data_IF_120520198396
#
_entry.id   IF_120520198396
#
_cell.length_a   1.000
_cell.length_b   1.000
_cell.length_c   1.000
_cell.angle_alpha   90.00
_cell.angle_beta   90.00
_cell.angle_gamma   90.00
#
_symmetry.space_group_name_H-M   'P 1'
#
loop_
_entity.id
_entity.type
_entity.pdbx_description
1 polymer ?
#
# COMPACT_ATOMS: atom_id res chain seq x y z
N UNK A 1 15.06 -34.75 -2.53
CA UNK A 1 16.02 -33.49 -1.69
C UNK A 1 14.79 -32.60 -1.21
N UNK A 2 15.02 -32.33 0.25
CA UNK A 2 13.91 -31.41 0.77
C UNK A 2 14.70 -30.14 0.99
N UNK A 3 14.32 -29.23 -0.35
CA UNK A 3 15.11 -27.60 -0.19
C UNK A 3 13.78 -26.99 0.67
N UNK A 4 15.01 -26.98 2.05
CA UNK A 4 14.60 -25.81 3.11
C UNK A 4 13.91 -24.58 2.51
N UNK A 5 12.40 -24.86 3.00
CA UNK A 5 11.89 -23.44 2.75
C UNK A 5 12.57 -22.04 3.29
N UNK A 6 12.84 -21.30 2.82
CA UNK A 6 13.84 -20.01 3.34
C UNK A 6 12.15 -19.23 3.57
N UNK A 7 12.37 -18.38 4.84
CA UNK A 7 11.90 -17.62 5.56
C UNK A 7 12.30 -16.20 5.31
N UNK A 8 11.36 -14.97 4.78
CA UNK A 8 11.39 -13.65 4.88
C UNK A 8 11.01 -12.76 5.86
N UNK A 9 11.07 -12.33 6.84
CA UNK A 9 10.62 -11.71 8.33
C UNK A 9 9.67 -10.39 7.31
N UNK A 10 10.14 -9.56 6.47
CA UNK A 10 9.76 -8.61 5.67
C UNK A 10 9.83 -8.15 4.20
N UNK A 11 9.11 -8.55 3.35
CA UNK A 11 9.04 -8.09 1.78
C UNK A 11 8.59 -6.87 1.75
N UNK A 12 8.98 -5.88 1.53
CA UNK A 12 8.97 -4.66 0.87
C UNK A 12 8.39 -4.34 -0.71
N UNK A 13 7.58 -3.99 -1.04
CA UNK A 13 7.09 -4.09 -2.46
C UNK A 13 6.51 -2.01 -3.04
N UNK A 14 7.79 -1.95 -4.13
CA UNK A 14 7.94 -0.23 -4.19
C UNK A 14 7.82 -0.39 -6.09
N UNK A 15 7.43 0.83 -6.42
CA UNK A 15 7.45 1.12 -7.91
C UNK A 15 8.57 2.18 -7.66
N UNK A 16 8.01 3.28 -6.85
CA UNK A 16 8.41 4.47 -6.87
C UNK A 16 9.69 4.91 -6.59
N UNK A 17 10.49 5.59 -6.97
CA UNK A 17 11.85 6.05 -7.05
C UNK A 17 12.52 6.70 -5.40
N UNK A 18 10.92 8.07 -5.24
CA UNK A 18 11.28 8.68 -4.02
C UNK A 18 10.95 7.69 -2.75
N UNK A 19 10.56 6.60 -2.94
CA UNK A 19 10.25 5.71 -1.50
C UNK A 19 11.50 5.18 -1.42
N UNK A 20 13.00 5.41 -2.12
CA UNK A 20 14.12 4.79 -1.96
C UNK A 20 14.76 4.92 -0.54
N UNK A 21 14.61 6.39 -0.07
CA UNK A 21 14.92 6.56 1.31
C UNK A 21 14.56 6.07 2.19
N UNK A 22 13.32 6.01 2.06
CA UNK A 22 12.23 5.30 3.18
C UNK A 22 12.76 3.46 3.43
N UNK A 23 12.82 3.15 2.33
CA UNK A 23 13.20 1.80 1.75
C UNK A 23 14.51 1.27 2.46
N UNK A 24 15.30 2.49 2.19
CA UNK A 24 16.50 2.16 2.93
C UNK A 24 16.56 2.15 4.35
N UNK A 25 15.47 2.94 4.97
CA UNK A 25 15.73 3.42 6.56
C UNK A 25 15.08 1.99 7.20
N UNK A 26 13.49 1.26 6.33
CA UNK A 26 13.52 -0.03 6.65
C UNK A 26 14.37 -1.11 6.27
N UNK A 27 14.84 -1.11 5.66
CA UNK A 27 16.46 -2.24 5.73
C UNK A 27 17.61 -2.24 6.91
N UNK A 28 17.43 -0.76 7.02
CA UNK A 28 18.60 -0.42 8.02
C UNK A 28 18.25 -1.16 9.73
N UNK A 29 16.52 -0.83 9.73
CA UNK A 29 15.91 -1.22 11.05
C UNK A 29 15.94 -2.46 10.93
N UNK A 30 15.73 -2.98 9.77
CA UNK A 30 15.45 -4.74 9.96
C UNK A 30 16.37 -5.54 10.44
N UNK A 31 17.78 -5.20 9.54
CA UNK A 31 18.93 -5.29 9.97
C UNK A 31 19.51 -5.07 10.78
N UNK A 32 19.13 -3.93 11.97
CA UNK A 32 19.39 -4.08 13.27
C UNK A 32 18.41 -4.84 14.15
N UNK A 33 17.48 -4.92 13.26
CA UNK A 33 17.07 -5.73 14.75
C UNK A 33 16.93 -7.45 14.26
N UNK A 34 17.87 -7.77 13.12
CA UNK A 34 17.92 -9.05 12.97
C UNK A 34 17.00 -9.70 12.02
N UNK A 35 16.35 -8.88 11.33
CA UNK A 35 15.18 -9.51 10.61
C UNK A 35 15.82 -9.98 9.19
N UNK A 36 15.31 -10.54 8.34
CA UNK A 36 15.63 -10.85 7.08
C UNK A 36 14.61 -9.90 6.38
N UNK A 37 14.56 -8.91 5.33
CA UNK A 37 13.73 -8.13 4.67
C UNK A 37 14.29 -7.87 3.17
N UNK A 38 13.13 -8.11 1.98
CA UNK A 38 13.71 -8.55 0.72
C UNK A 38 12.96 -7.17 0.45
N UNK A 39 13.34 -6.18 -1.03
CA UNK A 39 12.66 -5.26 -1.78
C UNK A 39 12.49 -5.86 -3.37
N UNK A 40 11.42 -6.20 -3.92
CA UNK A 40 10.17 -6.13 -4.86
C UNK A 40 10.42 -4.91 -5.55
N UNK A 41 10.66 -5.01 -6.79
CA UNK A 41 10.43 -3.85 -7.82
C UNK A 41 10.44 -4.69 -8.94
N UNK A 42 10.05 -3.60 -9.83
CA UNK A 42 9.47 -4.45 -11.32
C UNK A 42 10.47 -5.21 -11.87
N UNK A 43 11.33 -4.91 -12.02
CA UNK A 43 12.64 -6.02 -12.40
C UNK A 43 12.60 -7.43 -11.97
N UNK A 44 12.14 -7.54 -10.04
CA UNK A 44 12.26 -8.96 -9.53
C UNK A 44 10.73 -9.07 -9.23
N UNK A 45 10.09 -8.69 -9.91
CA UNK A 45 8.39 -9.07 -9.04
C UNK A 45 7.88 -10.16 -9.49
N UNK A 46 7.88 -10.72 -10.80
CA UNK A 46 7.68 -11.95 -11.61
C UNK A 46 8.82 -13.07 -11.05
N UNK A 47 9.97 -12.69 -10.66
CA UNK A 47 11.09 -13.88 -10.03
C UNK A 47 10.59 -14.22 -8.36
N UNK A 48 9.92 -12.92 -7.71
CA UNK A 48 9.73 -13.42 -6.91
C UNK A 48 8.23 -14.29 -6.09
N UNK A 49 7.46 -13.78 -7.26
CA UNK A 49 6.03 -14.39 -7.41
C UNK A 49 6.14 -16.01 -7.56
N UNK A 50 6.76 -16.27 -8.35
CA UNK A 50 7.57 -17.15 -9.07
C UNK A 50 7.94 -18.59 -7.73
N UNK A 51 8.94 -17.79 -6.68
CA UNK A 51 9.28 -18.58 -5.45
C UNK A 51 8.33 -18.71 -4.52
N UNK A 52 7.41 -17.60 -4.76
CA UNK A 52 5.92 -17.51 -3.80
C UNK A 52 5.34 -18.92 -4.02
N UNK A 53 5.07 -18.93 -5.30
CA UNK A 53 4.34 -19.68 -5.54
C UNK A 53 4.50 -21.37 -5.70
N UNK A 54 5.88 -21.60 -5.79
CA UNK A 54 5.98 -22.55 -5.85
C UNK A 54 7.08 -23.27 -3.96
N UNK A 55 6.39 -22.14 -3.10
CA UNK A 55 6.75 -22.68 -1.58
C UNK A 55 8.30 -22.17 -1.22
N UNK A 56 9.02 -21.69 -2.62
CA UNK A 56 10.26 -21.87 -2.07
C UNK A 56 10.61 -20.65 -1.11
N UNK A 57 10.04 -19.78 -1.19
CA UNK A 57 9.77 -18.85 0.12
C UNK A 57 8.63 -18.15 0.61
N UNK A 58 8.84 -18.33 1.96
CA UNK A 58 7.61 -17.70 2.83
C UNK A 58 7.86 -16.61 3.77
N UNK A 59 6.92 -15.53 3.82
CA UNK A 59 6.95 -14.12 4.29
C UNK A 59 5.95 -14.19 5.45
N UNK A 60 6.79 -13.58 6.05
CA UNK A 60 6.07 -13.16 7.56
C UNK A 60 5.31 -12.13 7.48
N UNK A 61 5.60 -11.05 7.01
CA UNK A 61 5.00 -9.66 6.35
C UNK A 61 5.29 -8.91 5.55
N UNK A 62 4.43 -8.31 4.55
CA UNK A 62 4.25 -7.57 3.44
C UNK A 62 3.93 -5.73 3.72
N UNK A 63 5.02 -5.36 3.64
CA UNK A 63 4.53 -4.06 3.18
C UNK A 63 4.29 -3.24 2.19
N UNK A 64 3.27 -3.25 1.09
CA UNK A 64 3.25 -3.08 -0.02
C UNK A 64 3.08 -1.43 -0.37
N UNK A 65 3.85 -0.46 -1.21
CA UNK A 65 3.51 0.51 -1.68
C UNK A 65 3.78 0.53 -2.65
N UNK A 66 3.49 -0.41 -4.00
CA UNK A 66 2.87 -0.53 -5.14
C UNK A 66 1.69 -0.62 -5.84
N UNK A 67 1.56 -1.70 -5.10
CA UNK A 67 -0.04 -2.13 -5.48
C UNK A 67 -1.37 -0.82 -5.40
N UNK A 68 -1.29 0.33 -5.08
CA UNK A 68 -2.22 1.14 -5.18
C UNK A 68 -2.28 2.15 -6.55
N UNK A 69 -0.62 1.98 -7.18
CA UNK A 69 -0.40 2.78 -8.80
C UNK A 69 -0.06 1.64 -9.66
N UNK A 70 0.33 0.60 -9.72
CA UNK A 70 0.64 -0.14 -10.74
C UNK A 70 0.17 -1.47 -10.36
N UNK A 71 -0.71 -2.18 -11.37
CA UNK A 71 -1.50 -3.23 -11.51
C UNK A 71 -0.37 -4.44 -11.08
N UNK A 72 0.67 -4.15 -12.14
CA UNK A 72 1.62 -5.58 -11.87
C UNK A 72 1.90 -5.87 -10.39
N UNK A 73 1.76 -5.32 -9.75
CA UNK A 73 2.17 -5.84 -8.15
C UNK A 73 0.94 -6.24 -7.75
N UNK A 74 -0.29 -6.13 -8.14
CA UNK A 74 -1.78 -6.85 -7.49
C UNK A 74 -1.30 -8.41 -7.52
N UNK A 75 -0.93 -9.14 -8.25
CA UNK A 75 -0.69 -10.77 -7.91
C UNK A 75 0.33 -10.80 -7.26
N UNK A 76 1.32 -10.09 -6.73
CA UNK A 76 1.66 -10.06 -5.53
C UNK A 76 1.04 -10.11 -4.14
N UNK A 77 0.31 -9.39 -3.90
CA UNK A 77 -0.52 -8.54 -2.55
C UNK A 77 -1.83 -9.57 -2.59
N UNK A 78 -2.26 -10.35 -3.57
CA UNK A 78 -3.10 -11.38 -3.55
C UNK A 78 -2.72 -12.58 -3.18
N UNK A 79 -1.58 -13.30 -3.53
CA UNK A 79 -0.88 -14.16 -3.33
C UNK A 79 -0.42 -14.13 -1.52
N UNK A 80 -0.65 -12.92 -1.23
CA UNK A 80 0.06 -12.69 0.03
C UNK A 80 -0.55 -12.62 1.50
N UNK A 81 -2.21 -11.61 0.67
CA UNK A 81 -3.04 -11.68 2.03
C UNK A 81 -3.93 -12.76 2.92
N UNK A 82 -3.62 -13.88 2.57
CA UNK A 82 -4.20 -15.09 2.81
C UNK A 82 -2.86 -16.08 3.78
N UNK A 83 -1.65 -15.30 3.09
CA UNK A 83 -0.34 -16.27 3.94
C UNK A 83 0.60 -15.60 4.32
N UNK A 84 0.62 -14.23 4.40
CA UNK A 84 1.79 -13.23 5.08
C UNK A 84 0.62 -11.67 5.73
N UNK A 85 1.46 -11.08 7.04
CA UNK A 85 0.52 -9.90 7.64
C UNK A 85 0.94 -9.00 6.45
N UNK A 86 -0.41 -8.72 5.42
CA UNK A 86 -0.17 -7.42 4.30
C UNK A 86 -0.58 -6.34 5.65
N UNK A 87 0.44 -5.35 6.03
CA UNK A 87 0.34 -3.72 6.47
C UNK A 87 0.21 -2.94 5.35
N UNK A 88 -1.29 -2.15 5.52
CA UNK A 88 -2.09 -1.40 4.57
C UNK A 88 -2.16 -2.33 3.69
N UNK A 89 -3.43 -3.35 3.99
CA UNK A 89 -3.90 -4.17 2.94
C UNK A 89 -4.96 -3.40 1.74
N UNK A 90 -4.69 -3.55 0.10
CA UNK A 90 -5.26 -2.58 -0.81
C UNK A 90 -6.94 -2.45 -0.76
N UNK A 91 -7.98 -3.38 -0.08
CA UNK A 91 -8.61 -2.86 0.17
C UNK A 91 -9.02 -1.61 1.02
N UNK A 92 -8.54 -1.94 2.35
CA UNK A 92 -7.90 -0.60 3.05
C UNK A 92 -7.78 0.45 2.09
N UNK A 93 -6.39 0.38 1.69
CA UNK A 93 -6.00 1.73 1.21
C UNK A 93 -6.82 2.13 -0.04
N UNK A 94 -8.12 1.61 -0.39
CA UNK A 94 -9.09 2.00 -1.25
C UNK A 94 -9.93 2.86 -0.15
N UNK A 95 -10.25 2.23 0.65
CA UNK A 95 -10.92 3.05 1.85
C UNK A 95 -11.21 4.14 2.16
N UNK A 96 -9.98 4.23 2.67
CA UNK A 96 -9.03 5.04 3.31
C UNK A 96 -8.84 6.60 2.09
N UNK A 97 -8.54 6.42 0.67
CA UNK A 97 -7.73 7.22 -0.31
C UNK A 97 -9.28 7.99 -0.30
N UNK A 98 -10.83 7.19 -0.33
CA UNK A 98 -12.00 8.15 -0.54
C UNK A 98 -12.21 9.12 0.38
N UNK A 99 -11.48 10.67 0.57
CA UNK A 99 -11.75 11.42 1.65
C UNK A 99 -12.88 12.05 1.53
N UNK A 100 -14.00 12.08 0.43
CA UNK A 100 -14.79 12.40 1.15
C UNK A 100 -15.28 11.36 2.02
N UNK A 101 -15.70 10.13 1.65
CA UNK A 101 -16.32 9.04 2.88
C UNK A 101 -15.66 9.09 3.78
N UNK A 102 -14.64 9.38 4.01
CA UNK A 102 -13.67 9.45 5.42
C UNK A 102 -13.82 10.33 6.44
N UNK A 103 -14.25 11.72 5.13
CA UNK A 103 -14.82 13.02 5.97
C UNK A 103 -15.90 12.68 7.06
N UNK A 104 -17.01 12.12 6.14
CA UNK A 104 -18.32 11.77 6.73
C UNK A 104 -18.19 10.66 7.48
N UNK A 105 -17.14 9.73 7.57
CA UNK A 105 -16.82 8.68 9.19
C UNK A 105 -16.53 9.60 9.61
N UNK A 106 -15.84 10.38 9.54
CA UNK A 106 -15.10 11.19 10.61
C UNK A 106 -16.07 11.44 12.03
N UNK A 107 -16.81 12.70 11.21
CA UNK A 107 -18.31 13.45 11.67
C UNK A 107 -18.93 12.26 12.21
N UNK A 108 -19.32 11.43 11.23
CA UNK A 108 -20.11 10.15 12.24
C UNK A 108 -19.64 9.46 13.64
N UNK A 109 -18.30 9.21 13.78
CA UNK A 109 -17.89 8.67 15.14
C UNK A 109 -17.29 10.15 15.55
N UNK A 110 -17.57 11.19 15.31
CA UNK A 110 -17.34 12.77 16.56
C UNK A 110 -16.06 12.99 16.54
N UNK A 111 -15.39 12.59 15.43
CA UNK A 111 -13.87 14.05 15.05
C UNK A 111 -14.06 15.20 14.61
N UNK A 112 -13.61 15.87 14.82
CA UNK A 112 -13.83 17.06 14.18
C UNK A 112 -13.16 16.96 12.79
N UNK A 113 -13.65 17.75 11.67
CA UNK A 113 -13.00 17.94 10.63
C UNK A 113 -13.66 19.16 10.16
N UNK A 114 -12.38 19.59 9.26
CA UNK A 114 -12.07 20.97 8.68
C UNK A 114 -13.54 20.89 7.98
N UNK A 115 -14.20 22.26 7.66
CA UNK A 115 -15.11 22.62 6.83
C UNK A 115 -14.92 22.13 5.37
N UNK A 116 -15.16 20.81 4.34
CA UNK A 116 -15.40 21.02 2.87
C UNK A 116 -16.45 20.66 2.25
N UNK A 117 -16.09 20.95 0.91
CA UNK A 117 -17.02 20.69 0.14
C UNK A 117 -16.53 19.39 -1.18
N UNK A 118 -17.82 18.28 -1.75
CA UNK A 118 -17.81 17.62 -2.61
C UNK A 118 -17.93 18.00 -3.96
N UNK A 119 -16.80 18.42 -4.28
CA UNK A 119 -17.77 18.91 -5.93
C UNK A 119 -17.41 17.59 -6.98
N UNK A 120 -18.22 17.93 -7.93
CA UNK A 120 -17.96 17.10 -9.19
C UNK A 120 -16.77 17.00 -9.82
N UNK A 121 -16.45 16.16 -10.62
CA UNK A 121 -15.70 16.18 -11.22
C UNK A 121 -15.01 16.74 -12.56
N UNK A 122 -14.27 17.31 -13.05
CA UNK A 122 -13.84 18.64 -14.04
C UNK A 122 -14.88 18.08 -15.14
N UNK A 123 -14.69 16.54 -15.29
CA UNK A 123 -14.72 16.01 -16.74
C UNK A 123 -16.42 16.39 -17.09
N UNK A 124 -17.50 16.08 -15.70
CA UNK A 124 -18.81 15.93 -14.92
C UNK A 124 -19.59 17.85 -15.36
N UNK A 125 -18.35 18.25 -14.69
CA UNK A 125 -18.91 20.20 -14.51
C UNK A 125 -17.63 20.67 -14.20
N UNK A 126 -17.40 21.42 -15.47
CA UNK A 126 -16.42 22.56 -15.71
C UNK A 126 -16.06 23.69 -15.29
N UNK A 127 -17.92 23.98 -14.38
CA UNK A 127 -17.79 25.22 -13.15
C UNK A 127 -18.45 24.86 -11.58
N UNK A 128 -17.71 25.30 -11.39
CA UNK A 128 -17.90 25.06 -9.86
C UNK A 128 -18.35 26.71 -9.31
N UNK A 129 -19.54 26.91 -8.50
CA UNK A 129 -20.00 27.87 -8.32
C UNK A 129 -19.98 28.22 -6.46
N UNK A 130 -19.11 29.11 -6.08
CA UNK A 130 -18.92 29.08 -4.83
C UNK A 130 -19.24 30.71 -4.07
N UNK A 131 -20.12 30.60 -3.43
CA UNK A 131 -20.15 31.99 -2.50
C UNK A 131 -18.92 32.43 -1.85
N UNK A 132 -18.92 33.89 -1.56
CA UNK A 132 -18.33 34.13 0.04
C UNK A 132 -18.45 33.60 0.72
N UNK A 133 -19.36 32.98 1.27
CA UNK A 133 -19.35 32.58 2.80
C UNK A 133 -19.20 30.66 2.71
N UNK A 134 -18.98 30.31 1.32
CA UNK A 134 -18.21 28.93 1.78
C UNK A 134 -16.85 28.77 1.46
N UNK A 135 -16.20 30.27 1.76
CA UNK A 135 -14.54 30.44 1.81
C UNK A 135 -14.52 31.00 2.77
N UNK A 136 -15.17 31.30 3.29
CA UNK A 136 -15.01 31.76 5.24
C UNK A 136 -14.79 30.87 6.33
#
# INVERSE_FOLDING_TARGET
MSSSIKHVDLLIATDWEYDRDFVQLLLRQARRMRLSAFVVRRRTLQPTISLLQNGEIEIGALFDRASDTSIEFYELQQLLENRAQVIEPLAQMRWASDKATMHLEFIANGLHTPYTFIIESFDDNKHVWLSVDDLA
#
